data_IF_051129762858
#
_entry.id   IF_051129762858
#
_cell.length_a   1.000
_cell.length_b   1.000
_cell.length_c   1.000
_cell.angle_alpha   90.00
_cell.angle_beta   90.00
_cell.angle_gamma   90.00
#
_symmetry.space_group_name_H-M   'P 1'
#
loop_
_entity.id
_entity.type
_entity.pdbx_description
1 polymer ?
#
# COMPACT_ATOMS: atom_id res chain seq x y z
N UNK A 1 18.42 31.26 -12.14
CA UNK A 1 18.22 30.01 -12.89
C UNK A 1 18.20 28.84 -11.77
N UNK A 2 19.23 29.03 -10.48
CA UNK A 2 19.42 28.01 -9.33
C UNK A 2 17.99 28.16 -8.53
N UNK A 3 17.85 29.56 -8.19
CA UNK A 3 16.77 29.49 -7.13
C UNK A 3 15.43 28.68 -7.33
N UNK A 4 15.09 28.85 -8.29
CA UNK A 4 13.51 28.37 -9.01
C UNK A 4 13.19 26.79 -8.51
N UNK A 5 14.77 26.13 -9.62
CA UNK A 5 15.10 24.54 -9.34
C UNK A 5 14.54 23.97 -7.62
N UNK A 6 15.47 24.38 -6.84
CA UNK A 6 15.46 24.78 -6.10
C UNK A 6 13.39 24.94 -4.94
N UNK A 7 13.01 25.82 -5.28
CA UNK A 7 11.99 26.18 -4.92
C UNK A 7 10.58 25.13 -5.38
N UNK A 8 11.00 24.50 -6.57
CA UNK A 8 10.41 23.29 -7.11
C UNK A 8 10.39 21.89 -6.54
N UNK A 9 12.11 21.82 -6.29
CA UNK A 9 11.96 20.73 -5.65
C UNK A 9 11.39 20.73 -4.26
N UNK A 10 11.22 21.74 -3.78
CA UNK A 10 10.72 21.63 -2.17
C UNK A 10 9.64 21.63 -2.67
N UNK A 11 8.76 22.08 -3.57
CA UNK A 11 7.09 21.86 -3.78
C UNK A 11 6.88 20.49 -3.89
N UNK A 12 8.14 19.86 -4.64
CA UNK A 12 7.38 18.31 -4.78
C UNK A 12 7.64 17.79 -3.82
N UNK A 13 8.71 17.68 -2.74
CA UNK A 13 8.84 17.29 -1.95
C UNK A 13 7.98 17.31 -0.47
N UNK A 14 7.17 18.69 -0.37
CA UNK A 14 6.04 19.14 0.14
C UNK A 14 4.92 18.41 -0.33
N UNK A 15 4.48 18.32 -1.50
CA UNK A 15 3.73 17.44 -2.17
C UNK A 15 3.45 15.96 -1.72
N UNK A 16 4.51 15.68 -1.96
CA UNK A 16 4.92 13.66 -1.68
C UNK A 16 4.90 13.61 -0.05
N UNK A 17 5.04 14.36 0.94
CA UNK A 17 5.39 14.51 2.24
C UNK A 17 3.83 14.80 2.72
N UNK A 18 2.76 15.55 2.04
CA UNK A 18 1.77 15.11 2.74
C UNK A 18 0.33 15.00 1.17
N UNK A 19 0.46 13.73 0.55
CA UNK A 19 0.02 13.09 -0.19
C UNK A 19 -0.29 11.68 0.51
N UNK A 20 -1.47 11.36 0.30
CA UNK A 20 -1.70 9.74 0.82
C UNK A 20 -0.58 9.10 0.26
N UNK A 21 -0.43 7.92 1.12
CA UNK A 21 0.43 6.94 0.70
C UNK A 21 0.11 5.41 -0.19
N UNK A 22 0.28 5.71 -1.69
CA UNK A 22 -0.58 4.31 -1.93
C UNK A 22 0.18 3.32 -1.97
N UNK A 23 -0.97 2.36 -1.69
CA UNK A 23 -0.91 0.93 -1.24
C UNK A 23 -0.34 0.22 -2.92
N UNK A 24 0.80 -0.78 -2.60
CA UNK A 24 0.29 -1.66 -4.00
C UNK A 24 -0.43 -2.86 -4.25
N UNK A 25 -1.38 -2.65 -5.40
CA UNK A 25 -2.51 -2.98 -5.72
C UNK A 25 -2.21 -4.59 -6.30
N UNK A 26 -2.57 -5.97 -5.53
CA UNK A 26 -2.65 -7.08 -5.74
C UNK A 26 -4.18 -7.93 -6.51
N UNK A 27 -4.65 -8.61 -7.45
CA UNK A 27 -5.54 -8.98 -7.11
C UNK A 27 -5.29 -10.28 -5.92
N UNK A 28 -6.79 -10.48 -6.03
CA UNK A 28 -6.92 -11.90 -4.73
C UNK A 28 -6.20 -12.92 -5.38
N UNK A 29 -6.24 -13.26 -6.18
CA UNK A 29 -5.87 -14.60 -7.01
C UNK A 29 -4.26 -14.42 -7.51
N UNK A 30 -3.44 -13.24 -7.61
CA UNK A 30 -2.22 -13.02 -7.75
C UNK A 30 -1.70 -12.44 -6.77
N UNK A 31 -1.59 -12.86 -5.18
CA UNK A 31 -1.17 -12.44 -4.38
C UNK A 31 0.25 -12.60 -4.19
N UNK A 32 1.62 -11.62 -3.90
CA UNK A 32 2.49 -12.11 -3.57
C UNK A 32 2.87 -12.95 -2.23
N UNK A 33 4.22 -13.61 -2.11
CA UNK A 33 3.91 -14.49 -0.91
C UNK A 33 4.17 -13.80 0.21
N UNK A 34 2.93 -13.87 1.62
CA UNK A 34 3.03 -12.89 2.71
C UNK A 34 4.08 -13.21 2.95
N UNK A 35 4.61 -14.31 3.70
CA UNK A 35 6.21 -14.06 4.22
C UNK A 35 7.11 -13.64 3.40
N UNK A 36 7.41 -13.42 2.62
CA UNK A 36 8.40 -12.66 1.99
C UNK A 36 8.51 -10.77 1.92
N UNK A 37 6.98 -10.49 2.99
CA UNK A 37 6.91 -8.86 2.85
C UNK A 37 6.51 -8.95 4.51
N UNK A 38 6.87 -9.27 5.48
CA UNK A 38 6.52 -9.42 6.96
C UNK A 38 5.77 -7.99 7.41
N UNK A 39 5.02 -7.23 8.00
CA UNK A 39 4.85 -6.48 8.10
C UNK A 39 4.12 -5.57 6.99
N UNK A 40 4.50 -5.94 6.09
CA UNK A 40 4.13 -5.08 4.92
C UNK A 40 2.58 -4.75 4.85
N UNK A 41 2.04 -3.34 4.12
CA UNK A 41 0.61 -3.19 3.50
C UNK A 41 0.34 -3.42 2.40
N UNK A 42 -0.48 -3.83 1.57
CA UNK A 42 -1.36 -3.84 0.13
C UNK A 42 -2.84 -3.56 0.02
N UNK A 43 -3.08 -3.50 -1.11
CA UNK A 43 -4.50 -3.02 -1.31
C UNK A 43 -5.26 -4.37 -2.32
N UNK A 44 -6.42 -5.10 -1.95
CA UNK A 44 -7.04 -5.84 -2.77
C UNK A 44 -8.18 -5.15 -3.19
N UNK A 45 -8.04 -5.08 -4.77
CA UNK A 45 -9.89 -4.63 -5.06
C UNK A 45 -10.43 -5.58 -5.21
N UNK A 46 -10.02 -6.37 -5.26
CA UNK A 46 -11.48 -7.78 -5.76
C UNK A 46 -11.52 -8.92 -5.07
N UNK A 47 -11.49 -8.60 -3.28
CA UNK A 47 -11.45 -9.31 -2.54
C UNK A 47 -13.21 -9.49 -2.56
N UNK A 48 -13.56 -11.00 -1.62
CA UNK A 48 -15.11 -11.43 -1.38
C UNK A 48 -15.96 -10.35 -0.65
N UNK A 49 -15.43 -9.73 0.08
CA UNK A 49 -16.30 -8.79 0.65
C UNK A 49 -16.44 -6.85 0.36
N UNK A 50 -15.65 -6.60 -0.85
CA UNK A 50 -15.28 -5.37 -1.19
C UNK A 50 -13.56 -5.09 -1.03
N UNK A 51 -13.49 -4.12 -1.75
CA UNK A 51 -11.78 -3.65 -1.90
C UNK A 51 -11.36 -3.54 -0.36
N UNK A 52 -10.62 -3.91 -0.54
CA UNK A 52 -9.67 -3.49 1.27
C UNK A 52 -8.09 -3.43 1.51
N UNK A 53 -7.82 -2.98 2.14
CA UNK A 53 -6.55 -2.70 2.32
C UNK A 53 -6.23 -4.08 3.62
N UNK A 54 -4.82 -4.39 2.79
CA UNK A 54 -4.62 -5.63 4.02
C UNK A 54 -3.44 -5.54 4.71
N UNK A 55 -2.65 -6.90 5.30
CA UNK A 55 -1.48 -6.49 6.03
C UNK A 55 -0.99 -7.78 6.16
N UNK A 56 0.23 -8.07 6.42
CA UNK A 56 0.97 -9.20 5.61
C UNK A 56 1.15 -9.52 7.77
N UNK A 57 1.07 -10.67 7.92
CA UNK A 57 0.89 -11.40 9.56
C UNK A 57 2.72 -12.33 9.07
N UNK A 58 3.11 -11.97 8.00
CA UNK A 58 4.40 -13.36 8.15
C UNK A 58 4.24 -14.69 7.55
N UNK A 59 2.52 -14.96 7.57
CA UNK A 59 2.43 -16.31 6.88
C UNK A 59 1.31 -15.94 5.80
N UNK A 60 -0.10 -14.89 6.16
CA UNK A 60 -0.67 -14.44 5.20
C UNK A 60 -1.48 -13.21 5.02
N UNK A 61 -1.82 -12.76 4.05
CA UNK A 61 -2.48 -11.21 4.14
C UNK A 61 -3.98 -11.16 4.55
N UNK A 62 -3.74 -10.60 5.80
CA UNK A 62 -5.20 -10.31 6.37
C UNK A 62 -5.69 -8.95 6.25
N UNK A 63 -7.00 -8.88 6.03
CA UNK A 63 -7.77 -7.71 5.74
C UNK A 63 -7.70 -7.15 7.41
N UNK A 64 -7.96 -5.47 6.82
CA UNK A 64 -7.35 -4.29 8.20
C UNK A 64 -7.91 -4.67 8.90
N UNK A 65 -9.67 -4.59 8.67
CA UNK A 65 -10.91 -4.66 9.09
C UNK A 65 -11.22 -5.45 10.12
N UNK A 66 -11.05 -6.71 9.85
CA UNK A 66 -11.80 -7.38 10.71
C UNK A 66 -10.60 -8.95 10.86
N UNK A 67 -9.29 -8.44 9.89
CA UNK A 67 -7.88 -9.76 10.53
C UNK A 67 -8.45 -10.95 9.58
N UNK A 68 -9.20 -11.36 9.04
CA UNK A 68 -10.06 -12.57 8.14
C UNK A 68 -8.67 -12.67 7.18
N UNK A 69 -8.06 -13.51 6.66
CA UNK A 69 -7.29 -14.05 5.82
C UNK A 69 -8.22 -13.14 4.43
N UNK A 70 -7.38 -12.80 3.61
CA UNK A 70 -7.70 -12.29 2.52
C UNK A 70 -8.19 -13.58 1.11
N UNK A 71 -9.24 -13.91 0.92
CA UNK A 71 -9.64 -15.38 0.70
C UNK A 71 -10.88 -15.70 -0.72
#
# INVERSE_FOLDING_TARGET
>A
MGDDFNAELERLRSQRRNAPVPLPSFSKADLPAAGSYPCCMIFVPNEAGGATPAFSDGTNWRRVADRIIVS
#
